data_IF_188558219612
#
_entry.id   IF_188558219612
#
_cell.length_a   1.000
_cell.length_b   1.000
_cell.length_c   1.000
_cell.angle_alpha   90.00
_cell.angle_beta   90.00
_cell.angle_gamma   90.00
#
_symmetry.space_group_name_H-M   'P 1'
#
loop_
_entity.id
_entity.type
_entity.pdbx_description
1 polymer ?
#
# COMPACT_ATOMS: atom_id res chain seq x y z
N UNK A 1 11.83 -1.76 -13.95
CA UNK A 1 10.63 -1.76 -14.13
C UNK A 1 9.91 -2.23 -12.78
N UNK A 2 9.05 -1.06 -12.38
CA UNK A 2 8.47 -1.15 -10.86
C UNK A 2 6.82 -1.38 -11.13
N UNK A 3 6.71 -2.88 -10.98
CA UNK A 3 4.87 -3.56 -11.48
C UNK A 3 4.49 -3.59 -9.91
N UNK A 4 2.91 -3.11 -10.19
CA UNK A 4 2.44 -3.16 -8.49
C UNK A 4 2.01 -4.44 -9.05
N UNK A 5 1.58 -5.44 -7.76
CA UNK A 5 0.78 -6.52 -7.41
C UNK A 5 -0.05 -6.83 -6.75
N UNK A 6 -1.11 -7.58 -7.17
CA UNK A 6 -2.06 -7.37 -6.46
C UNK A 6 -2.15 -9.09 -5.72
N UNK A 7 -2.49 -8.96 -4.34
CA UNK A 7 -1.96 -10.13 -3.48
C UNK A 7 -2.94 -10.41 -2.88
N UNK A 8 -3.17 -11.19 -1.71
CA UNK A 8 -4.35 -12.05 -1.53
C UNK A 8 -3.89 -11.75 0.07
N UNK A 9 -5.04 -12.22 1.30
CA UNK A 9 -3.99 -12.15 2.50
C UNK A 9 -3.37 -13.70 2.44
N UNK A 10 -3.43 -15.03 1.72
CA UNK A 10 -2.34 -15.73 1.87
C UNK A 10 -1.25 -15.11 1.66
N UNK A 11 -1.06 -13.98 0.76
CA UNK A 11 0.50 -13.54 0.18
C UNK A 11 1.01 -12.73 1.65
N UNK A 12 0.10 -12.22 2.05
CA UNK A 12 0.51 -11.16 3.11
C UNK A 12 2.42 -10.95 3.97
N UNK A 13 2.10 -12.39 4.26
CA UNK A 13 3.29 -13.40 5.19
C UNK A 13 4.33 -12.86 3.94
N UNK A 14 4.00 -13.34 3.00
CA UNK A 14 5.45 -13.61 2.36
C UNK A 14 6.00 -12.07 1.32
N UNK A 15 4.61 -11.11 0.88
CA UNK A 15 4.89 -10.25 0.53
C UNK A 15 4.99 -9.21 1.12
N UNK A 16 5.05 -8.55 2.20
CA UNK A 16 5.67 -7.89 3.16
C UNK A 16 6.07 -8.04 4.58
N UNK A 17 5.90 -9.04 5.33
CA UNK A 17 5.84 -9.34 6.47
C UNK A 17 7.05 -9.74 6.23
N UNK A 18 7.71 -10.66 5.08
CA UNK A 18 8.85 -11.26 5.01
C UNK A 18 10.14 -10.70 4.38
N UNK A 19 9.49 -9.54 2.96
CA UNK A 19 10.41 -8.83 2.52
C UNK A 19 11.40 -8.01 3.29
N UNK A 20 12.83 -8.35 2.58
CA UNK A 20 13.51 -7.39 3.02
C UNK A 20 13.71 -6.15 2.43
N UNK A 21 12.77 -5.59 1.73
CA UNK A 21 13.00 -4.58 0.93
C UNK A 21 11.61 -3.70 1.53
N UNK A 22 11.25 -2.54 1.78
CA UNK A 22 10.00 -1.94 2.29
C UNK A 22 9.34 -2.08 0.99
N UNK A 23 7.97 -2.47 1.84
CA UNK A 23 6.74 -2.39 0.64
C UNK A 23 5.71 -1.70 1.52
N UNK A 24 4.83 -1.21 0.42
CA UNK A 24 3.60 -0.07 0.28
C UNK A 24 2.72 -0.95 -0.40
N UNK A 25 1.42 -1.69 0.67
CA UNK A 25 0.46 -1.82 0.43
C UNK A 25 -1.09 -1.03 0.50
N UNK A 26 -1.38 -0.57 -0.96
CA UNK A 26 -3.19 -0.25 -0.79
C UNK A 26 -4.05 -1.20 -0.89
N UNK A 27 -5.02 -0.74 0.59
CA UNK A 27 -6.19 -1.48 0.33
C UNK A 27 -7.03 -0.95 -0.39
N UNK A 28 -8.17 -1.51 -1.11
CA UNK A 28 -8.94 -0.63 -1.93
C UNK A 28 -10.39 -2.07 -1.89
N UNK A 29 -11.36 -1.16 -2.98
CA UNK A 29 -12.32 -2.16 -3.19
C UNK A 29 -13.05 -1.38 -4.42
N UNK A 30 -13.49 -1.88 -5.05
CA UNK A 30 -14.02 -1.94 -6.86
C UNK A 30 -15.38 -0.11 -6.36
N UNK A 31 -16.19 -0.45 -5.51
CA UNK A 31 -16.68 0.38 -5.66
C UNK A 31 -17.01 2.06 -4.98
N UNK A 32 -15.38 1.90 -5.08
CA UNK A 32 -15.03 3.49 -4.22
C UNK A 32 -14.69 4.14 -5.25
N UNK A 33 -15.80 5.29 -5.37
CA UNK A 33 -15.10 6.59 -5.83
C UNK A 33 -13.49 6.89 -5.74
N UNK A 34 -12.99 7.25 -4.42
CA UNK A 34 -11.82 7.58 -4.03
C UNK A 34 -10.73 6.98 -4.38
N UNK A 35 -10.88 5.65 -4.63
CA UNK A 35 -10.12 4.54 -4.67
C UNK A 35 -9.91 4.20 -6.57
N UNK A 36 -10.99 4.72 -7.34
CA UNK A 36 -10.47 5.14 -8.43
C UNK A 36 -10.20 6.40 -9.10
N UNK A 37 -9.91 7.49 -8.06
CA UNK A 37 -9.33 8.58 -8.46
C UNK A 37 -7.96 8.41 -7.55
N UNK A 38 -7.57 7.53 -6.97
CA UNK A 38 -6.35 7.27 -6.60
C UNK A 38 -5.83 6.46 -7.41
N UNK A 39 -6.08 5.17 -8.19
CA UNK A 39 -5.43 4.65 -8.76
C UNK A 39 -4.64 5.14 -9.86
N UNK A 40 -4.91 6.16 -10.84
CA UNK A 40 -3.58 6.79 -11.65
C UNK A 40 -2.50 7.22 -10.52
N UNK A 41 -2.73 7.79 -9.44
CA UNK A 41 -1.68 8.09 -8.67
C UNK A 41 -1.16 7.43 -7.99
N UNK A 42 -1.78 6.50 -7.87
CA UNK A 42 -0.98 4.73 -7.08
C UNK A 42 -0.02 4.27 -7.85
N UNK A 43 -0.69 4.39 -9.25
CA UNK A 43 0.09 3.78 -10.79
C UNK A 43 1.45 4.64 -11.02
N UNK A 44 1.48 5.73 -10.64
CA UNK A 44 2.57 6.49 -10.89
C UNK A 44 3.83 6.31 -10.07
N UNK A 45 3.45 6.04 -8.46
CA UNK A 45 4.04 5.93 -7.40
C UNK A 45 5.62 5.24 -7.30
N UNK A 46 5.35 4.08 -8.05
CA UNK A 46 6.82 3.23 -7.87
C UNK A 46 7.99 4.06 -8.85
N UNK A 47 7.25 5.02 -9.99
CA UNK A 47 8.50 5.19 -10.78
C UNK A 47 9.01 6.37 -10.53
N UNK A 48 7.86 7.34 -9.65
CA UNK A 48 8.12 8.78 -8.90
C UNK A 48 9.00 8.50 -7.31
N UNK A 49 9.04 7.62 -6.54
CA UNK A 49 9.40 6.96 -5.37
C UNK A 49 11.05 6.29 -5.99
N UNK A 50 11.07 5.28 -6.94
CA UNK A 50 12.20 4.43 -7.36
C UNK A 50 12.44 4.26 -6.30
N UNK A 51 13.75 3.34 -6.40
CA UNK A 51 14.59 2.68 -5.39
C UNK A 51 14.03 1.03 -5.42
N UNK A 52 14.40 0.60 -4.52
CA UNK A 52 13.77 -0.73 -3.91
C UNK A 52 12.76 -0.93 -3.32
N UNK A 53 11.13 -0.74 -3.79
CA UNK A 53 10.57 -0.54 -2.99
C UNK A 53 9.28 -1.44 -3.60
N UNK A 54 8.57 -2.28 -2.71
CA UNK A 54 7.83 -3.49 -3.06
C UNK A 54 6.29 -2.61 -3.30
N UNK A 55 5.66 -1.83 -4.23
CA UNK A 55 4.15 -1.85 -4.12
C UNK A 55 3.07 -2.76 -4.67
N UNK A 56 2.12 -2.95 -3.57
CA UNK A 56 1.07 -3.80 -3.68
C UNK A 56 -0.13 -3.60 -3.59
N UNK A 57 -1.19 -4.07 -4.23
CA UNK A 57 -2.73 -3.48 -4.07
C UNK A 57 -3.57 -4.83 -3.27
N UNK A 58 -4.48 -4.97 -2.93
CA UNK A 58 -5.25 -5.68 -2.07
C UNK A 58 -6.53 -5.19 -2.17
N UNK A 59 -7.61 -5.77 -3.18
CA UNK A 59 -8.59 -5.87 -2.89
C UNK A 59 -9.59 -6.75 -1.80
N UNK A 60 -9.87 -5.31 -0.69
CA UNK A 60 -10.74 -5.88 0.36
C UNK A 60 -11.94 -7.21 0.71
N UNK A 61 -12.44 -6.67 -0.90
CA UNK A 61 -13.68 -7.58 -0.86
C UNK A 61 -13.97 -8.38 -1.76
N UNK A 62 -12.33 -9.06 -2.28
CA UNK A 62 -12.37 -9.95 -2.94
C UNK A 62 -12.62 -11.25 -2.32
N UNK A 63 -12.07 -11.68 -1.04
CA UNK A 63 -12.39 -12.45 -0.04
C UNK A 63 -12.55 -12.21 1.06
N UNK A 64 -13.55 -13.13 1.95
CA UNK A 64 -13.22 -12.42 3.40
C UNK A 64 -12.15 -12.80 4.23
N UNK A 65 -10.68 -13.47 4.01
CA UNK A 65 -9.91 -13.38 4.28
C UNK A 65 -9.61 -12.15 4.36
N UNK A 66 -9.00 -11.75 2.85
CA UNK A 66 -8.77 -10.13 2.63
C UNK A 66 -9.07 -9.28 3.47
N UNK A 67 -10.74 -9.09 3.18
CA UNK A 67 -11.64 -8.21 4.32
C UNK A 67 -11.13 -8.27 5.91
N UNK A 68 -11.02 -9.51 6.38
CA UNK A 68 -10.35 -9.87 7.84
C UNK A 68 -9.00 -9.12 8.21
N UNK A 69 -8.23 -9.58 7.44
CA UNK A 69 -6.94 -9.05 7.46
C UNK A 69 -7.19 -7.62 7.96
N UNK A 70 -7.70 -7.06 6.64
CA UNK A 70 -7.96 -5.15 6.24
C UNK A 70 -8.06 -4.76 7.42
N UNK A 71 -9.45 -5.20 8.18
CA UNK A 71 -10.12 -5.08 9.46
C UNK A 71 -9.30 -4.99 10.61
N UNK A 72 -8.33 -6.40 10.59
CA UNK A 72 -7.26 -6.43 11.93
C UNK A 72 -6.04 -5.30 11.79
N UNK A 73 -5.61 -4.73 10.61
CA UNK A 73 -4.66 -3.90 10.60
C UNK A 73 -5.14 -2.18 10.90
N UNK A 74 -6.86 -2.32 11.05
CA UNK A 74 -7.33 -0.91 11.57
C UNK A 74 -8.01 -0.39 9.98
N UNK A 75 -7.92 -1.27 8.75
CA UNK A 75 -8.37 -0.33 7.57
C UNK A 75 -9.49 0.11 8.19
N UNK A 76 -9.92 1.13 8.22
CA UNK A 76 -11.93 1.46 8.07
C UNK A 76 -12.42 2.51 6.85
N UNK A 77 -11.64 2.65 6.19
CA UNK A 77 -11.97 3.57 4.02
C UNK A 77 -10.76 3.05 4.03
N UNK A 78 -11.48 3.34 2.41
CA UNK A 78 -10.98 2.65 1.30
C UNK A 78 -10.64 4.39 0.39
N UNK A 79 -9.85 4.59 -0.26
CA UNK A 79 -8.43 3.32 -0.15
C UNK A 79 -7.34 3.79 1.11
N UNK A 80 -6.41 2.59 1.67
CA UNK A 80 -5.91 3.20 2.83
C UNK A 80 -4.65 2.46 2.00
N UNK A 81 -3.58 3.29 2.31
CA UNK A 81 -2.16 2.83 1.72
C UNK A 81 -0.97 2.52 2.69
N UNK A 82 -0.51 1.73 3.31
CA UNK A 82 0.24 1.22 3.99
C UNK A 82 1.39 1.66 3.97
N UNK A 83 2.44 1.72 4.71
CA UNK A 83 4.23 1.72 4.59
C UNK A 83 4.54 0.72 5.38
N UNK A 84 5.87 -0.56 5.44
CA UNK A 84 6.28 -1.14 5.90
C UNK A 84 7.37 -1.53 5.81
N UNK A 85 8.06 -1.01 6.83
CA UNK A 85 9.66 -1.37 7.03
C UNK A 85 9.79 -2.69 7.94
N UNK A 86 10.67 -3.50 6.92
CA UNK A 86 10.76 -5.22 7.83
C UNK A 86 9.77 -5.70 8.38
N UNK A 87 8.99 -5.44 7.65
CA UNK A 87 7.50 -5.94 7.94
C UNK A 87 6.52 -5.61 9.27
N UNK A 88 7.06 -4.22 9.69
CA UNK A 88 6.37 -3.41 9.97
C UNK A 88 5.72 -2.19 9.95
N UNK A 89 4.19 -2.31 10.52
CA UNK A 89 4.28 -0.60 9.58
C UNK A 89 4.49 0.53 10.11
N UNK A 90 4.79 1.67 9.41
CA UNK A 90 5.75 2.63 9.56
C UNK A 90 4.85 3.24 9.38
N UNK A 91 3.78 3.36 8.53
CA UNK A 91 2.97 4.63 8.45
C UNK A 91 2.11 4.76 7.24
N UNK A 92 1.14 5.38 7.10
CA UNK A 92 -0.26 5.23 6.25
C UNK A 92 -0.71 6.72 5.50
N UNK A 93 -1.11 5.99 4.81
CA UNK A 93 -1.88 7.65 3.69
C UNK A 93 -3.43 6.86 4.09
N UNK A 94 -4.61 7.07 4.74
CA UNK A 94 -5.71 7.57 4.27
C UNK A 94 -6.70 8.09 3.57
N UNK A 95 -7.04 7.98 2.43
CA UNK A 95 -8.09 8.28 0.97
C UNK A 95 -7.28 8.38 0.48
N UNK A 96 -7.87 9.89 -0.74
CA UNK A 96 -6.76 10.04 -1.91
C UNK A 96 -6.16 11.16 -1.69
N UNK A 97 -4.55 11.42 -1.91
CA UNK A 97 -3.78 12.29 -2.27
C UNK A 97 -3.70 13.00 -3.50
N UNK A 98 -3.19 14.09 -3.97
CA UNK A 98 -2.72 13.99 -5.02
C UNK A 98 -1.25 13.59 -5.04
N UNK A 99 -0.74 12.94 -6.43
CA UNK A 99 0.95 12.27 -6.28
C UNK A 99 1.65 13.18 -5.74
N UNK A 100 2.29 14.40 -5.98
CA UNK A 100 3.20 14.96 -5.56
C UNK A 100 3.18 14.91 -3.70
N UNK A 101 1.72 14.97 -2.92
CA UNK A 101 1.77 14.60 -1.82
C UNK A 101 1.80 13.57 -1.31
N UNK A 102 1.16 12.54 -1.82
CA UNK A 102 1.50 10.67 -1.77
C UNK A 102 2.95 10.37 -1.74
N UNK A 103 3.80 10.55 -3.07
CA UNK A 103 5.13 10.72 -2.66
C UNK A 103 5.54 11.37 -1.79
N UNK A 104 5.62 12.54 -1.44
CA UNK A 104 6.31 13.48 -0.37
C UNK A 104 5.60 12.54 0.84
N UNK A 105 5.02 12.10 1.41
CA UNK A 105 4.43 11.15 2.40
C UNK A 105 5.39 10.17 2.42
N UNK A 106 5.47 8.84 1.71
CA UNK A 106 5.58 7.81 1.28
C UNK A 106 7.34 8.15 1.15
N UNK A 107 8.02 8.82 0.99
CA UNK A 107 9.40 8.99 1.21
C UNK A 107 9.73 9.53 2.55
N UNK A 108 9.05 10.12 3.04
CA UNK A 108 9.40 10.91 4.58
C UNK A 108 9.28 9.58 5.10
N UNK A 109 8.37 8.78 5.18
CA UNK A 109 7.87 7.46 6.14
C UNK A 109 9.45 6.51 5.77
N UNK A 110 9.12 6.44 4.49
CA UNK A 110 10.40 5.54 4.18
C UNK A 110 12.09 6.07 4.47
N UNK A 111 12.12 7.11 5.01
CA UNK A 111 13.45 8.12 5.04
C UNK A 111 13.54 7.23 6.37
N UNK A 112 12.80 6.89 7.40
CA UNK A 112 12.66 6.43 8.91
C UNK A 112 13.07 4.59 9.16
N UNK A 113 12.93 4.17 7.22
CA UNK A 113 13.87 2.87 7.57
C UNK A 113 14.80 2.28 7.30
N UNK A 114 15.59 3.34 7.24
CA UNK A 114 16.62 3.23 6.95
C UNK A 114 17.35 3.41 8.59
N UNK A 115 18.52 2.68 8.72
CA UNK A 115 18.67 2.87 10.30
C UNK A 115 20.11 2.43 10.16
#
# INVERSE_FOLDING_TARGET
MNEIKDISAEEYDREVKGSEIPAVLEFWVRSCDQCRKFKPVYERLPEVIGGNVRFLRMNMLKTIENLRLAEDMGVEQTPTTKVFCSGEEVGEIVGYLPLEEAAKTIDEVLQGCES
#
